data_IF_437854324543
#
_entry.id   IF_437854324543
#
_cell.length_a   1.000
_cell.length_b   1.000
_cell.length_c   1.000
_cell.angle_alpha   90.00
_cell.angle_beta   90.00
_cell.angle_gamma   90.00
#
_symmetry.space_group_name_H-M   'P 1'
#
loop_
_entity.id
_entity.type
_entity.pdbx_description
1 polymer ?
#
# COMPACT_ATOMS: atom_id res chain seq x y z
N UNK A 1 -47.06 -44.60 27.20
CA UNK A 1 -47.13 -43.81 26.25
C UNK A 1 -45.44 -44.35 25.45
N UNK A 2 -44.97 -44.83 26.52
CA UNK A 2 -43.30 -45.19 25.81
C UNK A 2 -43.28 -46.76 25.10
N UNK A 3 -43.93 -47.20 24.97
CA UNK A 3 -44.23 -49.07 24.60
C UNK A 3 -43.99 -48.84 23.26
N UNK A 4 -45.03 -47.94 22.14
CA UNK A 4 -44.96 -47.57 20.62
C UNK A 4 -43.66 -47.23 20.24
N UNK A 5 -43.09 -46.41 20.59
CA UNK A 5 -41.48 -45.59 20.50
C UNK A 5 -40.85 -47.12 20.56
N UNK A 6 -40.54 -47.61 21.32
CA UNK A 6 -39.49 -48.57 21.70
C UNK A 6 -39.71 -50.00 20.64
N UNK A 7 -41.22 -49.92 20.53
CA UNK A 7 -42.04 -51.00 19.62
C UNK A 7 -41.09 -50.82 17.61
N UNK A 8 -41.01 -49.28 17.69
CA UNK A 8 -40.70 -48.81 16.21
C UNK A 8 -39.59 -48.99 16.25
N UNK A 9 -38.64 -48.38 17.42
CA UNK A 9 -37.47 -48.36 17.24
C UNK A 9 -36.66 -49.88 17.03
N UNK A 10 -37.38 -51.34 17.50
CA UNK A 10 -37.44 -52.43 17.74
C UNK A 10 -37.58 -52.72 16.05
N UNK A 11 -38.37 -52.73 15.64
CA UNK A 11 -38.76 -52.97 14.14
C UNK A 11 -37.69 -52.00 12.72
N UNK A 12 -37.38 -50.99 13.11
CA UNK A 12 -36.58 -49.67 12.49
C UNK A 12 -35.23 -50.10 12.80
N UNK A 13 -34.72 -50.36 13.84
CA UNK A 13 -33.42 -50.55 14.37
C UNK A 13 -32.45 -51.42 13.57
N UNK A 14 -32.89 -52.36 12.98
CA UNK A 14 -31.71 -53.18 11.98
C UNK A 14 -31.69 -52.46 11.00
N UNK A 15 -32.23 -51.60 10.37
CA UNK A 15 -32.40 -51.07 9.06
C UNK A 15 -32.02 -49.66 9.45
N UNK A 16 -31.55 -49.54 10.28
CA UNK A 16 -30.69 -48.05 10.64
C UNK A 16 -29.32 -47.94 10.90
N UNK A 17 -28.18 -47.81 10.21
CA UNK A 17 -26.88 -47.37 10.29
C UNK A 17 -26.41 -46.13 10.58
N UNK A 18 -25.82 -46.21 11.88
CA UNK A 18 -25.35 -45.12 12.88
C UNK A 18 -23.49 -45.51 12.29
N UNK A 19 -23.18 -44.33 11.43
CA UNK A 19 -22.09 -43.86 11.18
C UNK A 19 -20.99 -45.58 10.24
N UNK A 20 -21.96 -46.09 9.93
CA UNK A 20 -21.89 -47.57 9.04
C UNK A 20 -22.35 -48.51 9.90
N UNK A 21 -22.30 -49.00 10.99
CA UNK A 21 -22.66 -49.69 12.45
C UNK A 21 -23.97 -49.84 12.34
N UNK A 22 -24.38 -51.16 12.84
CA UNK A 22 -26.21 -51.24 13.38
C UNK A 22 -26.20 -50.42 14.39
N UNK A 23 -27.70 -50.11 14.53
CA UNK A 23 -27.96 -49.11 15.64
C UNK A 23 -28.03 -49.83 17.04
N UNK A 24 -28.10 -51.14 16.71
CA UNK A 24 -28.20 -51.93 18.49
C UNK A 24 -26.69 -52.05 19.01
N UNK A 25 -25.51 -52.03 17.87
CA UNK A 25 -24.31 -52.60 18.10
C UNK A 25 -24.00 -51.20 18.63
N UNK A 26 -23.71 -50.00 17.77
CA UNK A 26 -23.67 -48.44 18.13
C UNK A 26 -23.80 -48.19 19.99
N UNK A 27 -24.65 -48.09 20.59
CA UNK A 27 -25.15 -48.18 22.06
C UNK A 27 -24.84 -49.48 22.84
N UNK A 28 -24.27 -50.27 22.29
CA UNK A 28 -23.58 -51.46 23.23
C UNK A 28 -22.35 -51.57 23.55
N UNK A 29 -21.56 -50.28 23.16
CA UNK A 29 -19.95 -50.34 22.61
C UNK A 29 -20.16 -49.43 24.47
N UNK A 30 -19.17 -49.41 24.81
CA UNK A 30 -18.50 -48.14 25.64
C UNK A 30 -18.28 -46.83 25.20
N UNK A 31 -18.21 -46.79 24.06
CA UNK A 31 -17.81 -45.26 23.73
C UNK A 31 -19.03 -44.88 23.42
N UNK A 32 -20.52 -45.72 23.34
CA UNK A 32 -21.42 -44.64 23.13
C UNK A 32 -22.45 -44.66 24.38
N UNK A 33 -22.24 -44.63 25.51
CA UNK A 33 -22.61 -44.01 26.67
C UNK A 33 -21.35 -42.39 26.37
N UNK A 34 -22.67 -41.55 26.62
CA UNK A 34 -22.13 -40.43 26.37
C UNK A 34 -21.20 -39.83 27.33
N UNK A 35 -19.48 -39.69 27.23
CA UNK A 35 -18.94 -39.66 28.01
C UNK A 35 -18.57 -38.51 28.98
N UNK A 36 -19.15 -38.54 30.12
CA UNK A 36 -19.06 -37.62 31.33
C UNK A 36 -17.55 -38.57 31.90
N UNK A 37 -16.70 -38.23 30.90
CA UNK A 37 -15.29 -38.39 30.51
C UNK A 37 -14.72 -37.19 31.64
N UNK A 38 -14.56 -38.01 32.88
CA UNK A 38 -13.70 -36.73 33.97
C UNK A 38 -12.71 -36.09 33.08
N UNK A 39 -11.89 -37.19 32.17
CA UNK A 39 -10.49 -36.72 31.04
C UNK A 39 -11.20 -35.62 30.38
N UNK A 40 -12.03 -35.60 29.73
CA UNK A 40 -12.48 -34.85 28.96
C UNK A 40 -12.59 -33.17 29.51
N UNK A 41 -13.48 -33.05 30.93
CA UNK A 41 -13.70 -32.30 31.44
C UNK A 41 -12.59 -31.37 31.89
N UNK A 42 -11.34 -32.22 32.20
CA UNK A 42 -10.10 -32.21 32.89
C UNK A 42 -9.01 -31.46 31.54
N UNK A 43 -9.09 -32.20 30.13
CA UNK A 43 -8.67 -31.60 29.43
C UNK A 43 -9.67 -30.16 28.84
N UNK A 44 -10.47 -29.66 29.02
CA UNK A 44 -11.14 -28.50 28.67
C UNK A 44 -11.32 -27.56 29.54
N UNK A 45 -10.88 -27.93 31.33
CA UNK A 45 -10.64 -27.08 32.25
C UNK A 45 -9.16 -26.75 31.90
N UNK A 46 -7.83 -27.76 31.71
CA UNK A 46 -6.93 -27.20 31.19
C UNK A 46 -6.25 -26.54 30.15
N UNK A 47 -7.07 -26.81 28.94
CA UNK A 47 -7.14 -25.88 28.17
C UNK A 47 -7.85 -24.47 28.71
N UNK A 48 -8.82 -24.15 28.86
CA UNK A 48 -9.53 -22.93 29.55
C UNK A 48 -8.88 -22.28 30.37
N UNK A 49 -7.48 -23.17 31.20
CA UNK A 49 -6.92 -22.42 32.07
C UNK A 49 -5.29 -21.92 31.16
N UNK A 50 -4.74 -22.67 29.99
CA UNK A 50 -3.90 -22.09 28.53
C UNK A 50 -4.26 -21.19 28.08
N UNK A 51 -5.89 -20.90 27.46
CA UNK A 51 -6.45 -20.09 26.90
C UNK A 51 -6.09 -18.34 28.18
N UNK A 52 -6.51 -18.59 29.17
CA UNK A 52 -6.62 -17.66 30.08
C UNK A 52 -5.24 -17.02 30.10
N UNK A 53 -4.07 -17.90 30.39
CA UNK A 53 -2.51 -17.30 30.01
C UNK A 53 -2.10 -16.83 29.46
N UNK A 54 -2.67 -17.25 27.61
CA UNK A 54 -1.82 -17.27 26.52
C UNK A 54 -2.90 -15.27 26.51
N UNK A 55 -4.17 -15.18 26.89
CA UNK A 55 -4.73 -14.39 26.48
C UNK A 55 -3.90 -13.14 27.66
N UNK A 56 -3.69 -12.87 28.64
CA UNK A 56 -2.80 -12.25 29.73
C UNK A 56 -1.73 -11.65 28.65
N UNK A 57 -0.74 -12.91 28.61
CA UNK A 57 0.40 -12.47 27.57
C UNK A 57 0.20 -11.87 26.27
N UNK A 58 -1.01 -11.81 25.49
CA UNK A 58 -1.15 -11.06 24.28
C UNK A 58 -1.54 -9.66 24.96
N UNK A 59 -1.96 -9.79 25.63
CA UNK A 59 -2.31 -8.61 26.58
C UNK A 59 -1.59 -7.32 26.48
N UNK A 60 -0.47 -8.22 27.57
CA UNK A 60 0.65 -7.58 28.09
C UNK A 60 2.09 -7.21 26.88
N UNK A 61 1.88 -8.17 25.79
CA UNK A 61 2.90 -7.96 24.78
C UNK A 61 2.26 -6.81 24.18
N UNK A 62 1.01 -6.41 23.45
CA UNK A 62 0.06 -5.82 23.00
C UNK A 62 0.26 -4.31 23.72
N UNK A 63 0.39 -4.07 24.87
CA UNK A 63 0.75 -2.93 25.60
C UNK A 63 2.15 -2.47 25.57
N UNK A 64 3.40 -3.88 25.93
CA UNK A 64 4.61 -3.47 25.68
C UNK A 64 5.30 -2.92 23.94
N UNK A 65 4.56 -3.59 23.09
CA UNK A 65 5.21 -3.66 21.62
C UNK A 65 4.46 -2.62 21.15
N UNK A 66 3.14 -2.52 21.36
CA UNK A 66 3.09 -0.95 20.95
C UNK A 66 3.63 0.54 21.32
N UNK A 67 4.40 0.73 22.47
CA UNK A 67 5.07 0.99 23.12
C UNK A 67 6.59 1.75 22.84
N UNK A 68 6.73 0.26 22.44
CA UNK A 68 7.97 -0.32 21.96
C UNK A 68 8.46 0.45 20.16
N UNK A 69 7.74 0.14 19.38
CA UNK A 69 7.77 0.45 18.33
C UNK A 69 7.43 1.77 18.25
N UNK A 70 6.34 2.72 18.83
CA UNK A 70 6.38 4.12 18.63
C UNK A 70 7.59 4.75 19.21
N UNK A 71 8.30 4.26 20.16
CA UNK A 71 9.62 4.90 20.52
C UNK A 71 10.82 4.59 19.43
N UNK A 72 10.67 3.47 18.68
CA UNK A 72 11.66 3.44 17.39
C UNK A 72 11.13 4.14 16.72
N UNK A 73 9.76 4.33 15.68
CA UNK A 73 9.82 4.89 15.12
C UNK A 73 9.65 6.65 15.05
N UNK A 74 9.65 7.26 16.21
CA UNK A 74 9.89 8.21 16.71
C UNK A 74 11.52 8.37 16.47
N UNK A 75 12.25 7.71 17.02
CA UNK A 75 13.91 7.74 17.14
C UNK A 75 14.41 7.78 15.45
N UNK A 76 13.70 7.24 14.46
CA UNK A 76 14.53 6.78 12.70
C UNK A 76 13.86 7.94 12.63
N UNK A 77 12.67 8.56 12.70
CA UNK A 77 12.11 9.75 12.33
C UNK A 77 13.05 10.78 12.80
N UNK A 78 13.62 10.84 13.27
CA UNK A 78 14.45 12.20 14.48
C UNK A 78 15.22 11.97 13.66
N UNK A 79 15.92 10.79 13.27
CA UNK A 79 17.44 10.43 12.55
C UNK A 79 17.41 10.99 11.16
N UNK A 80 16.30 10.71 10.23
CA UNK A 80 16.03 11.12 8.60
C UNK A 80 15.50 12.33 9.02
N UNK A 81 14.93 13.11 9.88
CA UNK A 81 15.00 14.83 9.51
C UNK A 81 16.22 15.18 10.35
N UNK A 82 17.33 14.95 11.01
CA UNK A 82 18.24 15.46 11.30
C UNK A 82 19.07 15.74 9.94
N UNK A 83 19.28 13.98 9.10
CA UNK A 83 20.16 14.13 8.36
C UNK A 83 19.21 15.12 6.72
N UNK A 84 17.98 15.09 6.76
CA UNK A 84 17.65 16.37 6.10
C UNK A 84 17.76 17.58 6.53
N UNK A 85 18.00 17.84 7.18
CA UNK A 85 18.26 19.37 7.76
C UNK A 85 19.75 19.29 7.70
N UNK A 86 20.70 18.40 7.67
CA UNK A 86 22.24 18.41 7.69
C UNK A 86 22.31 18.85 6.16
N UNK A 87 21.67 18.06 5.01
CA UNK A 87 21.59 18.70 3.99
C UNK A 87 20.72 19.84 3.32
N UNK A 88 19.78 19.79 3.93
CA UNK A 88 19.49 21.54 3.67
C UNK A 88 20.43 22.83 3.48
N UNK A 89 20.68 22.92 5.03
CA UNK A 89 22.02 24.02 5.15
C UNK A 89 23.33 24.23 3.96
N UNK A 90 23.21 22.97 2.92
CA UNK A 90 24.43 23.48 2.12
C UNK A 90 23.51 24.05 0.43
N UNK A 91 22.39 24.43 0.28
CA UNK A 91 21.47 24.73 -0.25
C UNK A 91 21.69 25.95 -0.67
N UNK A 92 22.84 27.05 0.01
CA UNK A 92 22.51 28.49 0.22
C UNK A 92 23.64 28.99 -0.76
N UNK A 93 23.39 28.67 -2.15
CA UNK A 93 24.08 29.15 -3.25
C UNK A 93 23.64 31.20 -3.03
N UNK A 94 24.68 31.44 -2.79
CA UNK A 94 24.93 33.17 -2.96
C UNK A 94 24.81 33.69 -4.25
N UNK A 95 23.67 33.54 -4.31
CA UNK A 95 23.06 34.46 -5.80
C UNK A 95 22.91 35.84 -5.06
N UNK A 96 24.20 36.87 -5.06
CA UNK A 96 24.24 38.13 -5.22
C UNK A 96 24.44 38.18 -6.79
N UNK A 97 22.75 38.37 -7.21
CA UNK A 97 22.63 38.99 -8.55
C UNK A 97 23.27 40.79 -7.89
N UNK A 98 24.17 40.75 -8.00
CA UNK A 98 24.53 42.63 -8.76
C UNK A 98 23.76 43.19 -9.59
N UNK A 99 22.97 43.78 -9.82
CA UNK A 99 21.60 44.25 -10.10
C UNK A 99 22.93 45.31 -10.77
N UNK A 100 23.38 45.21 -12.13
CA UNK A 100 23.85 45.96 -12.77
C UNK A 100 22.79 46.89 -13.17
N UNK A 101 22.74 48.33 -12.96
CA UNK A 101 21.62 49.21 -13.81
C UNK A 101 22.31 49.02 -15.18
N UNK A 102 21.49 48.60 -16.22
CA UNK A 102 21.69 48.58 -18.02
C UNK A 102 22.60 47.35 -18.41
N UNK A 103 21.46 46.17 -18.57
CA UNK A 103 22.24 45.12 -19.74
C UNK A 103 21.35 45.88 -21.59
N UNK A 104 22.23 46.42 -21.89
CA UNK A 104 21.16 46.31 -23.15
C UNK A 104 21.13 44.93 -23.92
N UNK A 105 20.26 44.50 -24.06
CA UNK A 105 19.42 42.94 -24.02
C UNK A 105 20.18 42.56 -25.62
N UNK A 106 21.36 42.09 -26.09
CA UNK A 106 21.50 41.35 -26.93
C UNK A 106 20.39 40.19 -27.80
N UNK A 107 19.64 40.82 -28.33
CA UNK A 107 18.79 40.04 -29.04
C UNK A 107 19.56 39.05 -30.15
N UNK A 108 19.98 39.50 -30.83
CA UNK A 108 20.53 38.53 -31.60
C UNK A 108 21.28 37.22 -30.57
N UNK A 109 21.50 36.76 -29.43
CA UNK A 109 22.17 35.78 -28.67
C UNK A 109 20.94 35.49 -28.00
N UNK A 110 19.87 36.07 -28.01
CA UNK A 110 18.42 35.27 -27.70
C UNK A 110 18.11 34.90 -28.67
N UNK A 111 17.86 35.38 -30.04
CA UNK A 111 17.55 34.93 -31.27
C UNK A 111 18.29 33.33 -31.56
N UNK A 112 19.60 33.40 -31.41
CA UNK A 112 20.50 32.08 -32.10
C UNK A 112 20.39 31.15 -30.78
N UNK A 113 19.97 31.49 -29.33
CA UNK A 113 19.60 30.49 -28.19
C UNK A 113 18.00 29.66 -28.67
N UNK A 114 17.45 30.42 -29.39
CA UNK A 114 16.04 30.29 -29.39
C UNK A 114 15.72 29.32 -30.75
N UNK A 115 16.44 29.80 -31.79
CA UNK A 115 16.44 29.10 -32.54
C UNK A 115 17.11 27.37 -32.52
N UNK A 116 18.30 27.53 -31.68
CA UNK A 116 19.16 26.35 -31.71
C UNK A 116 18.29 25.48 -30.53
N UNK A 117 17.63 26.14 -29.96
CA UNK A 117 16.42 24.82 -29.10
C UNK A 117 14.90 24.06 -29.90
N UNK A 118 14.34 25.45 -31.05
CA UNK A 118 13.51 24.66 -32.01
C UNK A 118 14.35 23.81 -32.62
N UNK A 119 15.50 23.66 -33.33
CA UNK A 119 16.35 22.49 -33.84
C UNK A 119 16.20 21.22 -33.21
N UNK A 120 16.77 21.59 -32.00
CA UNK A 120 16.99 20.48 -31.27
C UNK A 120 15.60 19.52 -30.52
N UNK A 121 14.52 20.54 -30.53
CA UNK A 121 12.80 19.76 -30.87
C UNK A 121 12.87 19.26 -31.94
N UNK A 122 12.81 19.76 -33.17
CA UNK A 122 12.34 19.24 -33.87
C UNK A 122 13.42 17.95 -34.44
N UNK A 123 14.68 17.39 -33.65
CA UNK A 123 15.57 16.65 -34.13
C UNK A 123 14.87 15.68 -32.91
N UNK A 124 13.89 15.82 -32.23
CA UNK A 124 14.04 15.03 -31.24
C UNK A 124 12.47 14.02 -31.34
N UNK A 125 11.43 15.54 -32.19
CA UNK A 125 10.26 14.74 -33.05
C UNK A 125 10.46 14.03 -34.31
N UNK A 126 11.54 14.09 -35.58
CA UNK A 126 12.02 13.09 -35.84
C UNK A 126 12.70 12.02 -35.88
N UNK A 127 12.91 11.59 -34.53
CA UNK A 127 13.64 10.59 -34.11
C UNK A 127 12.88 9.49 -33.45
N UNK A 128 11.37 9.83 -32.86
CA UNK A 128 10.33 9.25 -32.28
C UNK A 128 9.50 9.04 -33.65
N UNK A 129 9.79 8.16 -34.35
CA UNK A 129 8.70 7.43 -34.76
C UNK A 129 8.36 6.18 -33.66
N UNK A 130 6.94 6.86 -32.95
CA UNK A 130 5.97 6.15 -32.62
C UNK A 130 5.05 6.90 -31.37
N UNK A 131 3.62 6.68 -31.68
CA UNK A 131 2.54 6.38 -30.60
C UNK A 131 2.34 7.50 -29.54
N UNK A 132 2.84 8.49 -29.39
CA UNK A 132 2.79 9.57 -28.38
C UNK A 132 2.97 11.14 -28.67
N UNK A 133 2.50 11.13 -30.03
CA UNK A 133 2.49 12.43 -31.13
C UNK A 133 1.80 13.99 -30.12
N UNK A 134 1.21 13.77 -28.82
CA UNK A 134 0.67 15.20 -28.48
C UNK A 134 1.33 15.71 -27.55
N UNK A 135 2.28 15.58 -27.01
CA UNK A 135 2.81 16.50 -26.19
C UNK A 135 3.97 17.17 -26.70
N UNK A 136 4.36 16.94 -27.48
CA UNK A 136 5.57 17.71 -28.06
C UNK A 136 4.92 18.68 -28.98
N UNK A 137 3.93 18.23 -30.07
CA UNK A 137 2.76 19.07 -31.08
C UNK A 137 2.40 20.25 -30.40
N UNK A 138 2.04 20.08 -28.72
CA UNK A 138 1.64 21.29 -27.66
C UNK A 138 3.15 22.62 -27.67
N UNK A 139 4.06 21.72 -26.97
CA UNK A 139 5.27 22.53 -26.70
C UNK A 139 6.01 23.30 -28.18
N UNK A 140 6.02 22.20 -29.74
CA UNK A 140 6.08 23.32 -30.76
C UNK A 140 5.10 24.27 -31.27
N UNK A 141 3.54 24.28 -30.49
CA UNK A 141 2.23 24.87 -31.10
C UNK A 141 2.77 26.22 -30.13
N UNK A 142 3.27 25.90 -28.99
CA UNK A 142 3.54 27.46 -28.05
C UNK A 142 4.86 27.98 -28.36
N UNK A 143 5.98 27.14 -29.09
CA UNK A 143 7.45 27.90 -29.35
C UNK A 143 6.66 28.61 -30.70
N UNK A 144 5.79 28.42 -31.76
CA UNK A 144 5.44 29.14 -32.68
C UNK A 144 4.79 30.37 -32.28
N UNK A 145 3.99 30.24 -31.50
CA UNK A 145 3.06 31.12 -30.52
C UNK A 145 3.78 32.48 -30.47
N UNK A 146 5.10 31.90 -29.84
CA UNK A 146 6.31 32.86 -29.23
C UNK A 146 6.69 33.49 -29.68
N UNK A 147 7.45 32.90 -31.23
CA UNK A 147 7.97 33.88 -32.68
C UNK A 147 7.01 34.51 -32.93
N UNK A 148 5.45 34.41 -33.32
CA UNK A 148 4.85 35.77 -34.01
C UNK A 148 5.00 36.88 -32.94
N UNK A 149 4.80 36.78 -31.19
CA UNK A 149 4.79 37.54 -30.27
C UNK A 149 6.15 38.03 -30.64
N UNK A 150 7.55 37.57 -31.41
CA UNK A 150 8.56 38.15 -31.02
C UNK A 150 8.03 38.94 -32.49
N UNK A 151 7.83 38.21 -33.47
CA UNK A 151 8.02 39.15 -34.77
C UNK A 151 7.24 40.25 -34.50
N UNK A 152 6.06 40.61 -34.44
CA UNK A 152 5.03 41.64 -34.12
C UNK A 152 5.68 42.64 -33.63
N UNK A 153 6.49 42.46 -32.29
CA UNK A 153 7.03 43.46 -31.53
C UNK A 153 8.21 44.18 -32.03
N UNK A 154 8.85 43.36 -32.77
CA UNK A 154 9.74 44.18 -34.01
C UNK A 154 9.17 45.00 -34.89
N UNK A 155 7.91 44.36 -35.31
CA UNK A 155 7.00 45.48 -36.87
C UNK A 155 6.10 46.40 -35.83
N UNK A 156 6.28 46.75 -34.54
CA UNK A 156 5.58 47.52 -33.64
C UNK A 156 6.78 48.37 -33.30
N UNK A 157 8.32 47.94 -33.55
CA UNK A 157 9.16 48.87 -33.40
C UNK A 157 9.90 50.11 -34.36
N UNK A 158 8.89 49.75 -35.67
CA UNK A 158 9.50 50.37 -36.89
C UNK A 158 8.46 51.72 -37.26
#
# INVERSE_FOLDING_TARGET
MENWIEQIFTMAGPNILIGGEPYEEVFKTSEAHEPLDAKLAKTLSDLDKQIAILQIEISEQRRKYSEAIKKMTIQEINIKNKEIKKTKIHDVSPSIIEIDDDPEVHWESVQKKYQNILQLVGDLTKNEKNENNNIYSSLIAKLKNIDTMITNYKEEKK
#
